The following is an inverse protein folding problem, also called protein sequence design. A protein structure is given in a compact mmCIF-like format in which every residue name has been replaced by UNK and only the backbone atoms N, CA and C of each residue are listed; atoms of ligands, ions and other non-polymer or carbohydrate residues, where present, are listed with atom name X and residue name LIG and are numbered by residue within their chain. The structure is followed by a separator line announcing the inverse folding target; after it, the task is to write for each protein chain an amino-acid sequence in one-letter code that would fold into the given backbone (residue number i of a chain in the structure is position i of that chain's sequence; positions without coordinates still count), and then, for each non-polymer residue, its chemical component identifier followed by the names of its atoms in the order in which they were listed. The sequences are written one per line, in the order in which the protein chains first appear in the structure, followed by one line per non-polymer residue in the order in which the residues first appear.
data_IF_153309003722
#
_entry.id   IF_153309003722
#
_cell.length_a   1.000
_cell.length_b   1.000
_cell.length_c   1.000
_cell.angle_alpha   90.00
_cell.angle_beta   90.00
_cell.angle_gamma   90.00
#
_symmetry.space_group_name_H-M   'P 1'
#
loop_
_entity.id
_entity.type
_entity.pdbx_description
1 polymer ?
#
# COMPACT_ATOMS: atom_id res chain seq x y z
N UNK A 1 13.41 -22.48 32.47
CA UNK A 1 13.80 -21.51 31.74
C UNK A 1 12.24 -20.62 31.22
N UNK A 2 12.27 -19.36 31.93
CA UNK A 2 10.99 -18.47 31.85
C UNK A 2 11.86 -17.12 31.28
N UNK A 3 10.76 -16.44 30.32
CA UNK A 3 11.47 -15.73 29.61
C UNK A 3 10.43 -14.34 30.43
N UNK A 4 10.87 -13.33 30.40
CA UNK A 4 10.40 -12.06 30.97
C UNK A 4 10.98 -10.88 30.23
N UNK A 5 9.59 -10.33 29.65
CA UNK A 5 10.09 -8.72 28.55
C UNK A 5 9.73 -7.77 29.45
N UNK A 6 10.84 -6.74 29.25
CA UNK A 6 10.39 -5.44 29.78
C UNK A 6 9.42 -4.79 29.24
N UNK A 7 8.28 -4.36 29.79
CA UNK A 7 7.05 -3.34 29.38
C UNK A 7 8.08 -2.26 29.92
N UNK A 8 7.82 -0.69 28.82
CA UNK A 8 8.32 0.06 28.60
C UNK A 8 6.91 1.31 29.51
N UNK A 9 6.10 0.98 29.02
CA UNK A 9 4.63 1.75 29.42
C UNK A 9 4.25 1.26 31.03
N UNK A 10 4.47 0.85 31.70
CA UNK A 10 3.91 -0.15 32.87
C UNK A 10 5.20 -0.47 33.53
N UNK A 11 6.41 -0.10 33.25
CA UNK A 11 7.83 -0.39 33.64
C UNK A 11 7.95 -1.88 34.94
N UNK A 12 7.58 -2.87 34.11
CA UNK A 12 7.19 -4.38 34.72
C UNK A 12 7.85 -5.61 33.54
N UNK A 13 8.51 -6.27 34.60
CA UNK A 13 8.66 -7.56 33.76
C UNK A 13 7.88 -8.08 33.20
N UNK A 14 7.23 -8.68 32.48
CA UNK A 14 5.87 -9.51 32.17
C UNK A 14 6.68 -11.18 31.26
N UNK A 15 5.45 -11.89 32.14
CA UNK A 15 6.39 -13.32 31.41
C UNK A 15 5.36 -13.48 30.24
N UNK A 16 6.59 -13.73 28.93
CA UNK A 16 6.01 -13.98 27.66
C UNK A 16 6.26 -14.98 27.05
N UNK A 17 5.55 -15.57 26.14
CA UNK A 17 5.41 -16.54 25.20
C UNK A 17 6.48 -16.42 23.94
N UNK A 18 5.92 -15.53 23.93
CA UNK A 18 6.90 -15.02 22.12
C UNK A 18 7.64 -13.70 22.38
N UNK A 19 8.64 -14.03 21.65
CA UNK A 19 10.02 -12.78 22.02
C UNK A 19 9.84 -12.31 20.25
N UNK A 20 10.10 -10.62 20.79
CA UNK A 20 10.07 -9.30 18.99
C UNK A 20 11.31 -8.94 18.63
N UNK A 21 11.92 -8.64 17.85
CA UNK A 21 13.17 -8.36 17.77
C UNK A 21 13.85 -6.47 18.64
N UNK A 22 12.66 -6.70 18.49
CA UNK A 22 12.40 -4.48 19.80
C UNK A 22 12.37 -5.05 21.13
N UNK A 23 12.15 -6.39 21.58
CA UNK A 23 12.19 -6.46 23.29
C UNK A 23 13.70 -6.68 23.51
N UNK A 24 13.35 -6.34 24.77
CA UNK A 24 14.48 -6.82 26.34
C UNK A 24 13.89 -7.93 26.95
N UNK A 25 15.00 -8.98 27.24
CA UNK A 25 14.04 -10.50 27.71
C UNK A 25 15.39 -10.51 28.99
N UNK A 26 14.60 -10.82 29.98
CA UNK A 26 15.63 -11.44 30.82
C UNK A 26 14.97 -13.29 30.90
N UNK A 27 15.95 -13.64 30.48
CA UNK A 27 16.04 -15.33 30.72
C UNK A 27 16.41 -15.86 32.10
N UNK A 28 15.66 -16.30 32.60
CA UNK A 28 15.68 -17.39 34.01
C UNK A 28 16.41 -18.73 33.90
N UNK A 29 17.54 -18.96 34.11
CA UNK A 29 17.75 -20.42 33.81
C UNK A 29 18.00 -21.20 35.59
N UNK A 30 16.42 -21.51 35.64
CA UNK A 30 16.43 -22.03 37.39
C UNK A 30 16.94 -23.35 37.77
N UNK A 31 17.84 -23.79 36.77
CA UNK A 31 18.74 -25.10 36.77
C UNK A 31 20.16 -24.60 37.49
N UNK A 32 20.93 -23.80 36.56
CA UNK A 32 21.97 -22.55 36.89
C UNK A 32 21.86 -21.48 38.03
N UNK A 33 21.01 -21.49 38.54
CA UNK A 33 20.43 -19.82 39.14
C UNK A 33 21.33 -18.89 38.61
N UNK A 34 20.86 -18.38 36.96
CA UNK A 34 21.52 -17.46 36.50
C UNK A 34 20.55 -16.86 35.65
N UNK A 35 20.41 -15.68 35.46
CA UNK A 35 19.59 -14.82 34.75
C UNK A 35 20.30 -13.91 33.78
N UNK A 36 20.13 -14.46 32.47
CA UNK A 36 20.36 -13.24 31.42
C UNK A 36 19.57 -12.19 30.97
N UNK A 37 20.59 -11.23 30.61
CA UNK A 37 19.94 -10.28 29.85
C UNK A 37 19.94 -10.49 28.90
N UNK A 38 19.27 -10.42 27.59
CA UNK A 38 19.23 -10.51 26.23
C UNK A 38 18.53 -9.21 25.74
N UNK A 39 19.30 -8.52 24.83
CA UNK A 39 18.94 -6.95 23.90
C UNK A 39 18.77 -7.63 22.64
N UNK A 40 16.84 -7.53 22.10
CA UNK A 40 16.39 -7.57 20.78
C UNK A 40 17.39 -6.68 19.52
N UNK A 41 17.42 -7.15 18.73
CA UNK A 41 18.50 -6.78 17.36
C UNK A 41 18.04 -5.69 17.12
N UNK A 42 16.89 -4.88 17.17
CA UNK A 42 16.36 -3.98 16.76
C UNK A 42 16.09 -2.89 18.02
N UNK A 43 16.35 -3.51 19.25
CA UNK A 43 16.01 -2.61 20.22
C UNK A 43 16.85 -1.26 20.57
N UNK A 44 16.28 -0.41 21.42
CA UNK A 44 17.29 0.80 21.72
C UNK A 44 18.15 0.57 22.87
N UNK A 45 19.23 1.21 23.18
CA UNK A 45 20.10 1.03 24.13
C UNK A 45 19.75 1.52 25.41
N UNK A 46 19.13 2.98 25.45
CA UNK A 46 18.34 3.52 26.41
C UNK A 46 17.34 3.11 26.90
N UNK A 47 16.27 2.02 26.20
CA UNK A 47 15.55 1.00 26.54
C UNK A 47 15.82 -0.24 27.50
N UNK A 48 16.98 -0.45 27.06
CA UNK A 48 18.17 -1.29 27.59
C UNK A 48 18.61 -1.19 28.87
N UNK A 49 19.34 0.09 28.65
CA UNK A 49 19.97 0.82 30.35
C UNK A 49 18.48 0.91 31.27
N UNK A 50 17.18 1.31 30.67
CA UNK A 50 16.53 1.61 31.86
C UNK A 50 15.96 -0.27 32.30
N UNK A 51 15.63 -0.74 31.40
CA UNK A 51 15.42 -2.17 31.83
C UNK A 51 16.77 -2.83 33.00
N UNK A 52 17.65 -2.52 32.58
CA UNK A 52 18.78 -3.25 33.74
C UNK A 52 18.68 -2.57 35.02
N UNK A 53 18.54 -1.45 34.93
CA UNK A 53 18.61 -0.72 36.33
C UNK A 53 17.24 -1.02 37.31
N UNK A 54 16.12 -1.36 36.93
CA UNK A 54 14.86 -1.69 36.90
C UNK A 54 15.13 -3.40 37.63
N UNK A 55 15.83 -3.92 36.70
CA UNK A 55 16.09 -5.59 37.18
C UNK A 55 17.10 -5.44 38.31
N UNK A 56 18.26 -4.39 38.21
CA UNK A 56 18.81 -4.49 39.38
C UNK A 56 18.47 -3.80 39.98
N UNK A 57 17.80 -3.40 40.55
CA UNK A 57 16.71 -2.83 41.52
C UNK A 57 16.17 -3.96 42.49
N UNK A 58 15.32 -4.82 41.39
CA UNK A 58 14.63 -6.17 41.52
C UNK A 58 15.59 -7.47 42.43
N UNK A 59 16.53 -7.10 41.89
CA UNK A 59 17.62 -8.02 42.31
C UNK A 59 18.46 -8.12 43.69
N UNK A 60 18.66 -6.56 43.78
CA UNK A 60 19.19 -6.24 44.86
C UNK A 60 18.01 -6.02 46.25
N UNK A 61 16.87 -6.20 45.90
CA UNK A 61 16.08 -6.11 47.46
C UNK A 61 16.03 -7.11 48.47
N UNK A 62 15.70 -6.86 49.35
CA UNK A 62 16.47 -8.05 50.68
C UNK A 62 15.81 -9.02 50.87
N UNK A 63 14.20 -9.07 49.81
CA UNK A 63 13.15 -10.24 50.07
C UNK A 63 13.76 -11.37 48.86
N UNK A 64 14.53 -10.98 48.35
CA UNK A 64 14.90 -12.22 47.06
C UNK A 64 16.61 -12.48 46.81
N UNK A 65 17.47 -13.49 47.71
CA UNK A 65 18.40 -14.40 48.02
C UNK A 65 18.77 -15.07 46.68
N UNK A 66 18.75 -14.11 45.98
CA UNK A 66 18.78 -14.68 44.37
C UNK A 66 19.93 -14.02 44.21
N UNK A 67 21.57 -14.62 43.83
CA UNK A 67 22.86 -14.61 43.65
C UNK A 67 22.47 -14.55 41.93
N UNK A 68 21.73 -13.77 41.26
CA UNK A 68 22.15 -13.89 39.80
C UNK A 68 23.02 -12.99 39.14
N UNK A 69 23.71 -13.73 38.28
CA UNK A 69 24.93 -12.96 37.53
C UNK A 69 24.05 -12.50 36.13
N UNK A 70 24.40 -11.24 36.56
CA UNK A 70 24.04 -11.13 34.97
C UNK A 70 25.11 -10.94 33.22
N UNK A 71 24.50 -12.12 33.14
CA UNK A 71 26.15 -12.17 31.83
C UNK A 71 25.65 -11.12 30.43
N UNK A 72 26.26 -10.32 30.18
CA UNK A 72 25.77 -9.31 29.11
C UNK A 72 26.81 -9.75 27.92
N UNK A 73 27.93 -10.78 27.72
CA UNK A 73 28.66 -10.52 26.65
C UNK A 73 28.69 -12.28 26.07
N UNK A 74 28.38 -13.02 26.65
CA UNK A 74 27.65 -14.49 25.92
C UNK A 74 27.16 -15.17 26.99
N UNK A 75 25.86 -15.25 26.22
CA UNK A 75 24.98 -16.33 26.35
C UNK A 75 25.36 -17.46 25.95
N UNK A 76 25.16 -18.41 27.03
CA UNK A 76 25.24 -19.78 26.85
C UNK A 76 24.53 -20.65 25.34
N UNK A 77 24.99 -20.94 24.51
CA UNK A 77 24.15 -21.90 23.26
C UNK A 77 23.32 -22.38 23.79
N UNK A 78 22.41 -23.18 24.50
CA UNK A 78 21.65 -23.42 24.73
C UNK A 78 20.55 -21.85 25.25
N UNK A 79 20.77 -20.85 25.92
CA UNK A 79 19.91 -19.47 25.84
C UNK A 79 19.85 -19.11 24.37
N UNK A 80 20.73 -19.34 23.78
CA UNK A 80 20.49 -18.37 22.69
C UNK A 80 19.35 -19.53 21.85
N UNK A 81 19.74 -20.51 21.61
CA UNK A 81 19.33 -21.55 20.68
C UNK A 81 17.51 -21.45 20.98
N UNK A 82 16.83 -21.33 22.49
CA UNK A 82 15.90 -21.08 22.86
C UNK A 82 14.78 -20.01 22.83
N UNK A 83 16.08 -18.24 22.66
CA UNK A 83 16.12 -17.33 22.13
C UNK A 83 15.07 -17.19 21.04
N UNK A 84 16.54 -18.38 19.85
CA UNK A 84 16.50 -18.36 18.48
C UNK A 84 14.54 -18.98 18.07
N UNK A 85 14.32 -20.16 18.80
CA UNK A 85 13.66 -21.14 18.88
C UNK A 85 11.92 -20.01 18.98
N UNK A 86 11.84 -19.17 20.25
CA UNK A 86 10.46 -18.37 20.40
C UNK A 86 10.61 -17.09 19.23
N UNK A 87 12.20 -16.92 18.56
CA UNK A 87 11.88 -16.02 17.45
C UNK A 87 11.68 -16.43 16.56
N UNK A 88 11.72 -17.74 16.07
CA UNK A 88 11.19 -18.29 14.82
C UNK A 88 10.03 -18.07 14.75
N UNK A 89 9.17 -17.82 15.65
CA UNK A 89 7.52 -17.79 15.68
C UNK A 89 7.71 -16.75 15.16
N UNK A 90 8.31 -15.54 15.84
CA UNK A 90 7.92 -13.83 15.03
C UNK A 90 8.51 -13.64 14.07
N UNK A 91 9.51 -14.43 13.74
CA UNK A 91 10.21 -14.29 11.93
C UNK A 91 9.36 -15.33 10.80
N UNK A 92 8.56 -16.03 11.26
CA UNK A 92 7.45 -16.63 10.59
C UNK A 92 6.39 -15.72 10.44
N UNK A 93 5.73 -14.97 11.28
CA UNK A 93 4.56 -13.75 11.46
C UNK A 93 5.01 -12.66 10.39
N UNK A 94 6.53 -12.33 10.77
CA UNK A 94 6.39 -11.16 10.14
C UNK A 94 6.59 -11.29 8.85
N UNK A 95 7.14 -12.81 8.14
CA UNK A 95 7.08 -13.10 6.04
C UNK A 95 5.91 -13.27 6.23
N UNK A 96 4.97 -13.50 7.15
CA UNK A 96 3.72 -13.92 6.37
C UNK A 96 3.10 -12.67 6.12
N UNK A 97 3.34 -11.69 6.99
CA UNK A 97 2.82 -9.95 7.40
C UNK A 97 3.33 -9.42 6.06
N UNK A 98 4.62 -10.00 5.33
CA UNK A 98 5.09 -9.20 4.46
C UNK A 98 4.63 -9.86 3.24
N UNK A 99 3.84 -10.85 2.83
CA UNK A 99 3.87 -11.42 1.64
C UNK A 99 2.19 -11.59 2.24
N UNK A 100 1.60 -10.20 1.39
CA UNK A 100 -0.31 -10.41 1.53
C UNK A 100 -1.09 -11.54 0.84
N UNK A 101 -0.26 -11.58 0.19
CA UNK A 101 -1.09 -12.75 -1.80
C UNK A 101 -0.70 -14.34 -0.92
N UNK A 102 -1.42 -15.19 -0.76
CA UNK A 102 -1.14 -16.27 -0.71
C UNK A 102 -1.00 -17.26 -1.65
N UNK A 103 -1.69 -16.91 -3.22
CA UNK A 103 -1.14 -17.74 -4.11
C UNK A 103 -0.41 -17.12 -5.25
N UNK A 104 0.17 -17.77 -6.07
CA UNK A 104 0.87 -17.26 -6.88
C UNK A 104 0.02 -17.29 -8.41
N UNK A 105 -1.31 -17.91 -8.37
CA UNK A 105 -2.37 -17.36 -9.42
C UNK A 105 -2.41 -15.83 -9.21
N UNK A 106 -3.11 -15.27 -8.41
CA UNK A 106 -3.51 -14.50 -7.90
C UNK A 106 -2.59 -13.31 -8.24
N UNK A 107 -1.28 -13.10 -7.13
CA UNK A 107 -0.15 -12.46 -7.59
C UNK A 107 0.14 -12.16 -9.32
N UNK A 108 0.15 -13.44 -10.21
CA UNK A 108 0.11 -13.39 -11.69
C UNK A 108 -0.66 -12.09 -12.45
N UNK A 109 -2.42 -12.90 -11.86
CA UNK A 109 -3.54 -12.32 -12.63
C UNK A 109 -3.62 -10.84 -12.09
N UNK A 110 -3.30 -10.80 -10.82
CA UNK A 110 -3.35 -9.28 -10.11
C UNK A 110 -2.21 -8.28 -11.03
N UNK A 111 -1.18 -8.82 -10.97
CA UNK A 111 0.35 -8.53 -11.67
C UNK A 111 -0.65 -7.57 -13.38
N UNK A 112 -1.02 -8.78 -13.82
CA UNK A 112 -1.20 -8.53 -15.21
C UNK A 112 -2.46 -7.61 -15.22
N UNK A 113 -3.53 -7.36 -14.48
CA UNK A 113 -4.31 -6.51 -14.45
C UNK A 113 -4.22 -5.38 -14.03
N UNK A 114 -2.89 -5.05 -12.74
CA UNK A 114 -2.71 -3.67 -12.86
C UNK A 114 -1.55 -2.99 -13.70
N UNK A 115 -0.84 -3.97 -14.65
CA UNK A 115 0.17 -3.46 -16.05
C UNK A 115 -1.35 -2.95 -16.38
N UNK A 116 -2.16 -3.81 -17.22
CA UNK A 116 -2.92 -3.51 -17.97
C UNK A 116 -4.01 -1.98 -17.53
N UNK A 117 -4.48 -1.99 -16.24
CA UNK A 117 -4.66 -0.50 -15.81
C UNK A 117 -3.82 0.50 -15.53
N UNK A 118 -2.86 0.68 -15.25
CA UNK A 118 -1.85 1.40 -15.50
C UNK A 118 -1.78 1.87 -17.02
N UNK A 119 -1.65 1.19 -17.87
CA UNK A 119 -1.64 1.11 -19.30
C UNK A 119 -2.84 1.82 -19.89
N UNK A 120 -4.34 1.54 -19.53
CA UNK A 120 -5.29 2.04 -19.86
C UNK A 120 -5.44 3.32 -19.43
N UNK A 121 -4.53 3.38 -18.13
CA UNK A 121 -4.72 5.15 -17.73
C UNK A 121 -4.08 5.98 -18.38
N UNK A 122 -2.84 5.52 -19.25
CA UNK A 122 -2.52 6.79 -20.11
C UNK A 122 -2.92 6.41 -21.21
N UNK A 123 -3.64 5.75 -21.50
CA UNK A 123 -4.28 5.89 -22.83
C UNK A 123 -5.18 6.87 -22.54
N UNK A 124 -6.19 6.95 -21.50
CA UNK A 124 -6.88 7.90 -21.07
C UNK A 124 -6.19 9.27 -21.30
N UNK A 125 -5.31 9.40 -20.34
CA UNK A 125 -4.69 10.67 -20.56
C UNK A 125 -4.65 11.03 -21.80
N UNK A 126 -3.76 10.73 -23.07
CA UNK A 126 -3.30 10.69 -23.65
C UNK A 126 -4.86 11.27 -24.98
N UNK A 127 -5.55 10.30 -24.57
CA UNK A 127 -6.86 10.63 -25.33
C UNK A 127 -8.10 12.01 -24.69
N UNK A 128 -7.29 12.18 -23.49
CA UNK A 128 -8.08 13.64 -22.60
C UNK A 128 -7.25 14.50 -23.67
N UNK A 129 -6.18 14.85 -23.42
CA UNK A 129 -5.24 15.78 -23.86
C UNK A 129 -5.22 15.86 -25.58
N UNK A 130 -5.98 14.80 -26.22
CA UNK A 130 -5.71 14.66 -27.61
C UNK A 130 -6.51 16.64 -28.43
N UNK A 131 -7.58 16.93 -27.66
CA UNK A 131 -8.28 18.10 -27.67
C UNK A 131 -7.45 19.09 -27.85
N UNK A 132 -5.65 19.08 -27.23
CA UNK A 132 -5.15 20.23 -27.13
C UNK A 132 -4.82 20.44 -28.38
N UNK A 133 -4.61 19.12 -29.37
CA UNK A 133 -4.07 19.34 -30.72
C UNK A 133 -4.65 19.71 -31.83
N UNK A 134 -5.95 20.37 -31.50
CA UNK A 134 -6.91 20.79 -32.48
C UNK A 134 -6.34 22.07 -33.41
N UNK A 135 -7.11 22.76 -34.43
CA UNK A 135 -6.85 23.95 -34.79
C UNK A 135 -7.39 25.27 -33.62
N UNK A 136 -6.83 25.67 -33.36
CA UNK A 136 -7.00 27.53 -32.46
C UNK A 136 -6.83 28.41 -33.12
N UNK A 137 -8.68 28.85 -33.39
CA UNK A 137 -8.88 30.17 -33.82
C UNK A 137 -8.97 31.25 -32.45
N UNK A 138 -7.70 31.73 -32.35
CA UNK A 138 -7.54 33.16 -31.20
C UNK A 138 -8.20 32.59 -30.06
N UNK A 139 -9.65 32.38 -29.69
CA UNK A 139 -10.60 32.01 -28.56
C UNK A 139 -11.14 30.86 -28.52
N UNK A 140 -11.66 29.90 -29.74
CA UNK A 140 -12.33 29.13 -29.68
C UNK A 140 -11.30 27.89 -30.53
N UNK A 141 -11.82 26.52 -30.48
CA UNK A 141 -11.86 25.55 -31.17
C UNK A 141 -12.29 25.15 -31.85
N UNK A 142 -11.98 24.94 -33.44
CA UNK A 142 -12.85 24.19 -34.42
C UNK A 142 -12.76 22.81 -34.39
N UNK A 143 -14.25 22.38 -34.19
CA UNK A 143 -13.67 20.87 -33.99
C UNK A 143 -14.57 20.43 -35.36
N UNK A 144 -14.52 19.03 -36.06
CA UNK A 144 -15.17 18.52 -36.57
C UNK A 144 -16.55 17.50 -35.85
N UNK A 145 -17.70 17.52 -36.41
CA UNK A 145 -19.03 16.85 -35.56
C UNK A 145 -18.34 15.32 -35.49
N UNK A 146 -17.65 14.99 -36.64
CA UNK A 146 -17.23 13.63 -36.47
C UNK A 146 -15.99 13.55 -35.67
N UNK A 147 -14.89 13.94 -35.59
CA UNK A 147 -13.69 14.20 -35.07
C UNK A 147 -14.78 14.15 -33.24
N UNK A 148 -15.25 15.12 -33.01
CA UNK A 148 -16.07 14.90 -31.62
C UNK A 148 -16.70 13.85 -30.82
N UNK A 149 -17.13 12.91 -32.02
CA UNK A 149 -17.93 12.05 -31.79
C UNK A 149 -17.13 10.75 -31.45
N UNK A 150 -16.02 10.41 -32.25
CA UNK A 150 -14.85 9.46 -32.43
C UNK A 150 -14.20 9.72 -31.19
N UNK A 151 -13.96 11.17 -30.59
CA UNK A 151 -13.38 11.42 -29.84
C UNK A 151 -14.01 10.77 -28.41
N UNK A 152 -15.12 11.37 -28.49
CA UNK A 152 -16.42 10.71 -26.87
C UNK A 152 -15.80 9.51 -27.43
N UNK A 153 -16.30 8.32 -28.13
CA UNK A 153 -16.82 7.28 -28.46
C UNK A 153 -15.04 6.39 -27.59
N UNK A 154 -13.90 6.55 -28.36
CA UNK A 154 -12.82 6.17 -28.01
C UNK A 154 -12.91 6.19 -26.62
N UNK A 155 -12.67 8.03 -25.86
CA UNK A 155 -12.61 7.71 -24.61
C UNK A 155 -13.70 6.46 -23.47
N UNK A 156 -14.94 6.55 -24.10
CA UNK A 156 -16.25 5.63 -23.04
C UNK A 156 -15.64 4.32 -23.50
N UNK A 157 -15.12 3.66 -24.48
CA UNK A 157 -14.55 2.56 -24.72
C UNK A 157 -13.33 2.16 -23.54
N UNK A 158 -12.29 3.40 -23.41
CA UNK A 158 -10.89 2.90 -22.84
C UNK A 158 -11.81 3.34 -21.51
N UNK A 159 -12.60 3.85 -20.85
CA UNK A 159 -13.18 3.57 -19.70
C UNK A 159 -13.70 2.44 -19.50
N UNK A 160 -14.67 1.98 -20.11
CA UNK A 160 -15.42 0.65 -19.94
C UNK A 160 -14.15 -0.64 -19.59
N UNK A 161 -13.72 -0.54 -20.74
CA UNK A 161 -12.20 -1.41 -20.50
C UNK A 161 -11.51 -1.42 -19.09
N UNK A 162 -10.88 -0.29 -18.59
CA UNK A 162 -10.74 0.39 -17.16
C UNK A 162 -11.72 -0.29 -16.57
N UNK A 163 -12.33 0.11 -16.42
CA UNK A 163 -13.82 0.38 -15.39
C UNK A 163 -14.30 -1.84 -15.27
N UNK A 164 -13.94 -2.67 -16.20
CA UNK A 164 -14.37 -4.05 -16.14
C UNK A 164 -12.71 -4.79 -15.19
N UNK A 165 -11.82 -3.73 -15.75
CA UNK A 165 -10.32 -4.35 -14.63
C UNK A 165 -10.55 -3.99 -13.27
N UNK A 166 -10.98 -2.95 -12.96
CA UNK A 166 -10.90 -2.50 -11.56
C UNK A 166 -12.20 -3.36 -11.03
N UNK A 167 -13.45 -3.82 -12.01
CA UNK A 167 -14.35 -4.60 -10.65
C UNK A 167 -13.86 -6.56 -11.01
N UNK A 168 -12.84 -6.23 -11.45
CA UNK A 168 -12.12 -7.98 -11.80
C UNK A 168 -11.26 -7.76 -10.57
N UNK A 169 -10.07 -6.89 -10.33
CA UNK A 169 -9.53 -6.59 -9.04
C UNK A 169 -9.96 -6.79 -7.65
N UNK A 170 -11.39 -5.96 -7.79
CA UNK A 170 -11.60 -6.22 -5.98
C UNK A 170 -11.94 -7.56 -6.12
N UNK A 171 -12.86 -8.35 -6.40
CA UNK A 171 -12.65 -9.74 -5.62
C UNK A 171 -11.36 -10.09 -5.59
N UNK A 172 -10.64 -9.62 -6.03
CA UNK A 172 -8.79 -10.38 -5.59
C UNK A 172 -8.17 -9.52 -4.66
N UNK A 173 -9.27 -8.27 -4.18
CA UNK A 173 -8.20 -7.62 -3.19
C UNK A 173 -9.22 -8.61 -2.03
N UNK A 174 -10.14 -8.83 -2.44
CA UNK A 174 -10.96 -9.46 -1.33
C UNK A 174 -10.44 -10.83 -0.72
N UNK A 175 -10.46 -11.60 -1.66
CA UNK A 175 -9.98 -13.00 -1.38
C UNK A 175 -8.54 -13.23 -0.54
N UNK A 176 -7.31 -11.91 -1.40
CA UNK A 176 -6.13 -12.07 -0.49
C UNK A 176 -6.34 -10.90 0.71
N UNK A 177 -7.43 -10.59 1.43
CA UNK A 177 -7.15 -9.52 2.21
C UNK A 177 -6.85 -8.44 2.03
N UNK A 178 -6.38 -7.68 0.68
CA UNK A 178 -5.47 -6.59 0.72
C UNK A 178 -6.41 -5.64 0.57
N UNK A 179 -6.62 -4.86 1.61
CA UNK A 179 -7.26 -3.16 1.63
C UNK A 179 -6.94 -2.35 0.87
N UNK A 180 -5.85 -2.08 0.68
CA UNK A 180 -5.15 -1.05 -0.30
C UNK A 180 -5.74 -1.06 -1.73
N UNK A 181 -6.06 -2.77 -2.12
CA UNK A 181 -6.14 -3.19 -3.53
C UNK A 181 -7.71 -3.10 -3.32
N UNK A 182 -8.49 -3.56 -2.55
CA UNK A 182 -10.32 -3.50 -2.27
C UNK A 182 -10.76 -1.81 -2.40
N UNK A 183 -9.76 -0.89 -1.77
CA UNK A 183 -9.99 0.82 -1.86
C UNK A 183 -9.68 1.05 -3.13
N UNK A 184 -8.41 0.85 -3.76
CA UNK A 184 -8.06 1.32 -4.91
C UNK A 184 -9.30 1.32 -6.18
N UNK A 185 -9.54 -0.03 -6.34
CA UNK A 185 -10.34 -0.93 -7.20
C UNK A 185 -11.60 0.03 -7.19
N UNK A 186 -12.33 0.19 -5.62
CA UNK A 186 -13.58 0.74 -5.06
C UNK A 186 -13.28 2.39 -5.95
N UNK A 187 -12.91 2.83 -5.57
CA UNK A 187 -12.31 4.54 -5.71
C UNK A 187 -11.98 4.93 -7.35
N UNK A 188 -11.48 3.68 -8.15
CA UNK A 188 -11.69 3.63 -9.48
C UNK A 188 -12.99 3.42 -10.09
N UNK A 189 -13.88 2.43 -9.39
CA UNK A 189 -15.06 2.35 -10.15
C UNK A 189 -16.19 3.20 -10.09
N UNK A 190 -15.59 4.15 -8.73
CA UNK A 190 -16.92 5.38 -8.71
C UNK A 190 -16.63 6.37 -9.61
N UNK A 191 -14.92 6.69 -9.64
CA UNK A 191 -14.89 7.57 -10.79
C UNK A 191 -14.79 7.16 -12.11
N UNK A 192 -14.90 6.30 -12.97
CA UNK A 192 -15.13 5.57 -14.21
C UNK A 192 -16.18 5.55 -14.18
N UNK A 193 -17.35 5.20 -13.50
CA UNK A 193 -18.69 5.43 -13.75
C UNK A 193 -19.34 6.81 -13.66
N UNK A 194 -18.72 8.09 -13.00
CA UNK A 194 -18.82 9.45 -12.41
C UNK A 194 -18.40 9.80 -14.24
N UNK A 195 -17.51 9.50 -14.61
CA UNK A 195 -16.73 9.64 -15.74
C UNK A 195 -17.52 9.69 -17.11
N UNK A 196 -18.01 8.56 -16.61
CA UNK A 196 -18.52 7.59 -17.91
C UNK A 196 -20.16 8.29 -18.17
N UNK A 197 -20.64 8.51 -17.17
CA UNK A 197 -22.16 9.02 -17.06
C UNK A 197 -22.05 10.96 -17.80
N UNK A 198 -20.71 11.73 -17.18
CA UNK A 198 -20.36 12.26 -17.58
C UNK A 198 -20.33 12.58 -19.27
N UNK A 199 -20.00 11.34 -19.91
CA UNK A 199 -19.48 11.70 -21.55
C UNK A 199 -20.37 11.07 -22.01
N UNK A 200 -21.78 10.88 -21.56
CA UNK A 200 -22.79 9.98 -22.07
C UNK A 200 -23.59 11.95 -22.05
N UNK A 201 -23.49 12.19 -21.72
CA UNK A 201 -24.00 13.99 -21.81
C UNK A 201 -23.70 14.32 -23.21
N UNK A 202 -22.68 13.49 -23.73
CA UNK A 202 -22.65 13.70 -25.67
C UNK A 202 -22.29 14.91 -25.59
N UNK A 203 -23.00 15.46 -27.18
CA UNK A 203 -23.18 16.86 -27.48
C UNK A 203 -23.92 18.26 -26.48
N UNK A 204 -24.08 17.81 -25.18
CA UNK A 204 -24.40 18.62 -24.25
C UNK A 204 -23.23 18.49 -23.23
N UNK A 205 -21.79 17.99 -23.33
CA UNK A 205 -20.70 18.33 -22.74
C UNK A 205 -20.17 19.16 -22.68
N UNK A 206 -20.45 20.25 -23.69
CA UNK A 206 -19.94 22.09 -24.22
C UNK A 206 -21.17 22.64 -24.33
N UNK A 207 -20.44 23.81 -24.74
CA UNK A 207 -21.85 25.10 -24.41
C UNK A 207 -21.29 25.17 -26.15
N UNK A 208 -21.90 25.25 -27.07
CA UNK A 208 -21.36 25.33 -28.49
C UNK A 208 -21.87 26.82 -28.32
N UNK A 209 -20.68 28.04 -28.93
CA UNK A 209 -20.91 29.04 -30.08
C UNK A 209 -21.56 29.33 -30.78
N UNK A 210 -22.24 30.45 -30.81
CA UNK A 210 -22.58 31.05 -32.58
C UNK A 210 -21.75 30.51 -33.61
N UNK A 211 -22.79 30.18 -34.64
CA UNK A 211 -21.73 29.66 -35.96
C UNK A 211 -21.52 28.30 -35.78
N UNK A 212 -21.48 27.34 -34.65
CA UNK A 212 -22.01 25.90 -34.92
C UNK A 212 -22.69 25.35 -35.55
N UNK A 213 -22.63 24.35 -36.42
CA UNK A 213 -23.91 23.61 -37.94
C UNK A 213 -23.28 22.43 -36.84
N UNK A 214 -23.93 21.17 -37.80
CA UNK A 214 -24.31 19.61 -37.93
C UNK A 214 -22.95 19.56 -37.79
N UNK A 215 -22.28 19.81 -38.95
CA UNK A 215 -20.98 19.55 -39.37
C UNK A 215 -19.20 19.94 -38.35
N UNK A 216 -19.33 21.30 -38.18
CA UNK A 216 -18.73 21.85 -36.86
C UNK A 216 -19.01 22.28 -35.90
N UNK A 217 -18.48 22.27 -34.69
CA UNK A 217 -19.02 22.99 -33.40
C UNK A 217 -17.52 24.17 -32.96
N UNK A 218 -18.07 24.82 -32.14
CA UNK A 218 -16.83 25.77 -32.21
C UNK A 218 -17.45 25.82 -30.40
N UNK A 219 -16.18 25.72 -29.78
CA UNK A 219 -15.98 25.20 -28.46
C UNK A 219 -14.87 26.69 -27.64
N UNK A 220 -15.34 27.28 -26.97
CA UNK A 220 -14.45 28.15 -25.75
C UNK A 220 -13.48 27.18 -25.55
N UNK A 221 -12.20 27.90 -26.15
CA UNK A 221 -10.89 27.42 -24.85
C UNK A 221 -10.89 27.62 -23.89
N UNK A 222 -11.58 28.68 -22.67
CA UNK A 222 -11.67 28.06 -21.39
C UNK A 222 -12.40 27.12 -20.85
N UNK A 223 -13.66 26.71 -21.97
CA UNK A 223 -14.36 25.94 -21.09
C UNK A 223 -13.52 24.33 -21.89
N UNK A 224 -12.98 23.75 -22.41
CA UNK A 224 -11.72 23.11 -22.46
C UNK A 224 -11.00 22.95 -21.79
N UNK A 225 -10.20 23.89 -21.35
CA UNK A 225 -9.00 23.88 -20.53
C UNK A 225 -9.81 23.81 -19.28
N UNK A 226 -10.86 23.80 -18.67
CA UNK A 226 -11.66 23.78 -17.46
C UNK A 226 -11.96 22.14 -17.31
N UNK A 227 -12.71 21.68 -18.18
CA UNK A 227 -12.72 20.57 -18.18
C UNK A 227 -11.68 19.21 -18.84
N UNK A 228 -10.61 19.50 -19.44
CA UNK A 228 -9.09 19.13 -18.90
C UNK A 228 -8.73 18.79 -17.56
N UNK A 229 -8.73 20.36 -16.98
CA UNK A 229 -8.40 20.03 -15.10
C UNK A 229 -9.29 19.09 -14.30
N UNK A 230 -10.45 19.11 -14.82
CA UNK A 230 -11.23 18.36 -13.89
C UNK A 230 -11.27 16.94 -14.12
N UNK A 231 -11.32 16.44 -15.67
CA UNK A 231 -11.23 15.33 -16.12
C UNK A 231 -9.76 14.49 -15.70
N UNK A 232 -8.45 15.21 -15.42
CA UNK A 232 -7.18 15.28 -15.37
C UNK A 232 -7.12 14.76 -14.13
N UNK A 233 -7.66 15.83 -12.82
CA UNK A 233 -7.94 15.14 -11.46
C UNK A 233 -8.84 13.53 -11.22
N UNK A 234 -9.47 13.62 -11.71
CA UNK A 234 -10.68 12.00 -11.61
C UNK A 234 -9.65 11.60 -11.96
N UNK A 235 -8.97 11.32 -13.73
CA UNK A 235 -7.83 10.62 -13.83
C UNK A 235 -6.61 10.17 -13.07
N UNK A 236 -6.40 11.11 -11.96
CA UNK A 236 -5.20 11.11 -11.42
C UNK A 236 -5.59 10.21 -10.44
N UNK A 237 -6.87 10.13 -9.63
CA UNK A 237 -7.51 9.33 -8.29
C UNK A 237 -7.42 7.59 -9.12
N UNK A 238 -7.31 7.31 -10.35
CA UNK A 238 -7.63 5.85 -10.49
C UNK A 238 -5.73 5.86 -10.73
N UNK A 239 -5.16 6.79 -11.48
CA UNK A 239 -3.77 5.98 -12.12
C UNK A 239 -3.11 6.32 -11.12
N UNK A 240 -2.80 7.02 -10.29
CA UNK A 240 -1.35 7.52 -9.21
C UNK A 240 -1.72 6.18 -8.21
N UNK A 241 -2.84 5.94 -7.65
CA UNK A 241 -2.88 5.01 -6.86
C UNK A 241 -2.45 3.32 -7.16
N UNK A 242 -2.65 3.30 -8.21
CA UNK A 242 -2.63 2.10 -9.20
C UNK A 242 -1.01 1.85 -9.58
N UNK A 243 -0.34 2.87 -10.14
CA UNK A 243 0.79 2.93 -10.35
C UNK A 243 1.65 3.12 -9.28
N UNK A 244 1.13 3.45 -7.96
CA UNK A 244 2.28 3.08 -7.02
C UNK A 244 2.21 2.13 -6.21
N UNK A 245 0.91 1.02 -6.14
CA UNK A 245 0.77 -0.29 -6.12
C UNK A 245 1.42 -1.37 -7.67
N UNK A 246 1.99 -1.15 -8.24
CA UNK A 246 2.29 -1.41 -9.28
C UNK A 246 3.77 -1.64 -9.20
N UNK A 247 4.47 -0.43 -8.55
CA UNK A 247 5.61 -0.47 -8.26
C UNK A 247 6.58 -1.12 -6.96
N UNK A 248 5.37 -0.93 -6.16
CA UNK A 248 5.52 -1.76 -4.71
C UNK A 248 5.40 -2.96 -5.15
N UNK A 249 4.39 -3.66 -5.51
CA UNK A 249 4.51 -5.21 -5.73
C UNK A 249 5.23 -5.46 -6.48
N UNK A 250 5.62 -5.38 -7.64
CA UNK A 250 6.96 -5.66 -8.38
C UNK A 250 8.24 -5.78 -7.75
N UNK A 251 8.44 -4.70 -6.61
CA UNK A 251 9.32 -5.06 -5.28
C UNK A 251 9.08 -6.03 -4.74
N UNK A 252 8.31 -6.49 -4.07
CA UNK A 252 7.70 -7.43 -3.21
C UNK A 252 7.03 -8.58 -3.65
N UNK A 253 7.09 -8.72 -4.59
CA UNK A 253 6.89 -10.24 -5.17
C UNK A 253 7.46 -10.69 -6.32
N UNK A 254 8.87 -9.93 -6.70
CA UNK A 254 10.04 -10.33 -7.92
C UNK A 254 10.59 -11.62 -8.10
N UNK A 255 10.18 -11.95 -6.85
CA UNK A 255 11.13 -13.91 -7.07
C UNK A 255 9.96 -14.51 -7.18
N UNK A 256 8.70 -14.27 -7.19
CA UNK A 256 7.61 -15.40 -7.64
C UNK A 256 6.98 -14.66 -8.96
N UNK A 257 7.49 -13.56 -9.60
CA UNK A 257 6.99 -13.23 -11.19
C UNK A 257 8.04 -13.48 -11.83
N UNK A 258 9.68 -13.91 -11.85
CA UNK A 258 10.59 -14.38 -12.16
C UNK A 258 11.51 -15.43 -11.62
#
# INVERSE_FOLDING_TARGET
MLFFIYDDNEKLWKEENILLYHDIVAVLDEKEKRLYLWKGPKSDNKKFTEAKSRLDFLLNSPQLNLKFEINEDSLPKRVLDKIDEKMKITEKTEEAEKYKFSKFITVRLYLICLIAISFLGVLLFLNLFSMVYLNWNNINIRITSQFYTDWLTRYRLLLIFQLVLLIFCFPIGLYEREYQVMTFSLMGIITSIGLFLLLNQGIFLFLFLPGSTSSVYFISIFDIFLFLIINSIALSVIILPHLYKLITFIKTYRGFIF
#
